data_IF_013931187737
#
_entry.id   IF_013931187737
#
_cell.length_a   1.000
_cell.length_b   1.000
_cell.length_c   1.000
_cell.angle_alpha   90.00
_cell.angle_beta   90.00
_cell.angle_gamma   90.00
#
_symmetry.space_group_name_H-M   'P 1'
#
loop_
_entity.id
_entity.type
_entity.pdbx_description
1 polymer ?
#
# COMPACT_ATOMS: atom_id res chain seq x y z
N UNK A 1 -3.48 -9.73 14.43
CA UNK A 1 -4.09 -8.91 12.88
C UNK A 1 -2.66 -8.59 12.63
N UNK A 2 -2.38 -8.16 11.12
CA UNK A 2 -1.00 -7.08 10.50
C UNK A 2 -1.38 -6.35 10.43
N UNK A 3 -0.72 -5.09 10.46
CA UNK A 3 -1.03 -3.70 10.67
C UNK A 3 -1.66 -3.16 9.15
N UNK A 4 -1.34 -3.60 8.35
CA UNK A 4 -2.14 -3.97 6.53
C UNK A 4 -3.68 -4.40 6.78
N UNK A 5 -3.80 -5.42 7.75
CA UNK A 5 -5.20 -5.96 7.92
C UNK A 5 -6.18 -4.70 8.71
N UNK A 6 -5.47 -4.33 10.08
CA UNK A 6 -5.81 -3.28 10.49
C UNK A 6 -6.20 -2.02 9.79
N UNK A 7 -5.30 -1.55 8.70
CA UNK A 7 -5.39 -0.41 7.95
C UNK A 7 -6.39 -0.39 6.55
N UNK A 8 -6.77 -2.11 5.97
CA UNK A 8 -7.80 -2.10 5.43
C UNK A 8 -9.04 -1.82 6.23
N UNK A 9 -8.82 -3.27 6.93
CA UNK A 9 -10.81 -2.76 7.82
C UNK A 9 -10.71 -1.36 8.59
N UNK A 10 -10.32 -0.13 8.91
CA UNK A 10 -10.41 0.78 9.22
C UNK A 10 -10.86 1.23 8.12
N UNK A 11 -10.24 1.34 6.84
CA UNK A 11 -10.29 1.79 5.50
C UNK A 11 -12.23 1.92 4.97
N UNK A 12 -12.12 0.28 4.92
CA UNK A 12 -13.60 0.05 5.01
C UNK A 12 -14.33 0.25 5.66
N UNK A 13 -14.18 0.73 7.09
CA UNK A 13 -15.15 0.94 8.21
C UNK A 13 -15.45 2.20 7.67
N UNK A 14 -14.69 3.29 7.37
CA UNK A 14 -15.09 4.94 7.27
C UNK A 14 -15.50 4.52 5.71
N UNK A 15 -15.54 4.02 4.34
CA UNK A 15 -16.15 4.03 3.40
C UNK A 15 -17.40 3.89 3.57
N UNK A 16 -17.58 2.72 4.56
CA UNK A 16 -19.13 1.98 5.22
C UNK A 16 -19.86 3.14 5.65
N UNK A 17 -19.30 3.60 6.71
CA UNK A 17 -19.85 5.18 7.58
C UNK A 17 -20.70 5.92 6.48
N UNK A 18 -19.42 6.53 5.77
CA UNK A 18 -19.95 7.54 4.07
C UNK A 18 -21.19 6.65 3.51
N UNK A 19 -21.49 5.42 3.37
CA UNK A 19 -22.30 4.78 2.26
C UNK A 19 -21.94 4.56 1.23
N UNK A 20 -20.71 4.97 0.81
CA UNK A 20 -19.42 4.88 -0.24
C UNK A 20 -20.11 3.02 -1.29
N UNK A 21 -19.84 3.16 -1.96
CA UNK A 21 -20.68 2.13 -2.92
C UNK A 21 -19.21 1.15 -3.12
N UNK A 22 -19.95 -0.31 -3.38
CA UNK A 22 -18.95 -1.70 -3.38
C UNK A 22 -17.65 -0.76 -3.98
N UNK A 23 -17.90 -0.41 -5.28
CA UNK A 23 -16.76 0.22 -6.16
C UNK A 23 -16.02 1.22 -5.67
N UNK A 24 -16.34 2.14 -4.98
CA UNK A 24 -15.36 3.04 -4.20
C UNK A 24 -14.47 2.09 -3.37
N UNK A 25 -15.11 1.29 -2.27
CA UNK A 25 -14.51 0.80 -1.56
C UNK A 25 -13.36 -0.80 -1.92
N UNK A 26 -13.95 -0.86 -3.50
CA UNK A 26 -12.32 -2.02 -3.86
C UNK A 26 -12.04 -1.12 -4.92
N UNK A 27 -11.76 0.36 -4.92
CA UNK A 27 -10.99 1.08 -5.30
C UNK A 27 -10.06 1.85 -4.15
N UNK A 28 -10.67 2.08 -3.09
CA UNK A 28 -9.69 2.20 -1.76
C UNK A 28 -8.40 1.19 -1.24
N UNK A 29 -9.28 -0.17 -1.10
CA UNK A 29 -8.29 -0.97 -1.22
C UNK A 29 -7.47 -1.17 -2.08
N UNK A 30 -7.91 -1.50 -3.36
CA UNK A 30 -6.36 -1.17 -4.60
C UNK A 30 -5.53 -0.37 -4.13
N UNK A 31 -6.03 1.31 -3.63
CA UNK A 31 -5.45 1.86 -3.69
C UNK A 31 -4.12 1.83 -2.33
N UNK A 32 -4.82 0.90 -1.65
CA UNK A 32 -3.89 0.78 0.23
C UNK A 32 -2.80 -0.61 -0.65
N UNK A 33 -3.08 -1.36 -1.10
CA UNK A 33 -1.78 -2.15 -2.05
C UNK A 33 -0.57 -1.99 -2.82
N UNK A 34 -1.70 -1.07 -3.80
CA UNK A 34 -0.61 -0.32 -5.15
C UNK A 34 0.31 0.53 -4.05
N UNK A 35 0.44 1.65 -3.11
CA UNK A 35 0.94 2.52 -2.27
C UNK A 35 2.09 1.38 -1.29
N UNK A 36 1.66 0.50 -0.50
CA UNK A 36 2.23 -0.44 -0.13
C UNK A 36 3.49 -0.88 -0.86
N UNK A 37 3.09 -1.05 -2.12
CA UNK A 37 3.68 -2.16 -3.28
C UNK A 37 4.58 -1.16 -3.90
N UNK A 38 4.44 -0.19 -4.22
CA UNK A 38 5.33 1.13 -4.33
C UNK A 38 6.15 1.38 -3.30
N UNK A 39 6.08 1.77 -1.76
CA UNK A 39 6.77 2.12 -0.99
C UNK A 39 7.67 0.58 -0.89
N UNK A 40 7.37 -0.37 -1.35
CA UNK A 40 8.26 -1.32 -0.70
C UNK A 40 9.57 -1.94 -2.41
N UNK A 41 8.94 -0.78 -3.49
CA UNK A 41 9.90 -0.92 -4.48
C UNK A 41 10.86 0.13 -4.39
N UNK A 42 10.37 1.45 -4.04
CA UNK A 42 11.33 2.04 -3.71
C UNK A 42 12.11 1.99 -2.66
N UNK A 43 12.02 1.09 -1.44
CA UNK A 43 13.14 0.29 -0.62
C UNK A 43 14.02 -0.40 -1.59
N UNK A 44 13.72 -1.29 -2.47
CA UNK A 44 14.65 -2.08 -2.76
C UNK A 44 15.27 -1.21 -4.38
N UNK A 45 14.60 -0.16 -4.59
CA UNK A 45 15.16 0.76 -5.85
C UNK A 45 16.93 1.29 -5.21
N UNK A 46 16.72 1.65 -3.81
CA UNK A 46 18.11 2.03 -2.75
C UNK A 46 19.21 1.05 -3.07
N UNK A 47 19.02 -0.10 -3.17
CA UNK A 47 19.89 -1.07 -3.46
C UNK A 47 20.99 -1.48 -4.16
N UNK A 48 20.47 -0.90 -5.00
CA UNK A 48 21.49 -1.15 -6.22
C UNK A 48 23.00 -0.27 -6.96
N UNK A 49 22.75 0.75 -6.37
CA UNK A 49 23.73 1.92 -6.39
C UNK A 49 25.19 2.01 -5.35
N UNK A 50 25.59 1.04 -4.86
CA UNK A 50 26.54 0.54 -4.28
C UNK A 50 27.56 -0.13 -4.43
N UNK A 51 27.65 -0.79 -5.43
CA UNK A 51 28.67 -1.76 -6.11
C UNK A 51 29.21 -1.64 -7.61
N UNK A 52 29.68 -0.53 -7.68
CA UNK A 52 30.07 -0.84 -8.93
C UNK A 52 31.99 0.74 -9.12
N UNK A 53 32.58 0.48 -7.88
CA UNK A 53 33.65 1.12 -8.21
C UNK A 53 34.68 0.54 -7.28
N UNK A 54 35.29 -0.56 -7.77
CA UNK A 54 36.89 -0.60 -7.35
C UNK A 54 37.25 -2.09 -8.17
N UNK A 55 38.54 -1.59 -8.30
CA UNK A 55 39.48 -2.72 -9.45
C UNK A 55 39.11 -2.67 -10.82
#
# INVERSE_FOLDING_TARGET
MSELEKLVRRRMQEEYAKGSSAEKIAQVVREIFENVHASREQQHAGATEKGADHA
#
